data_IF_880122522540
#
_entry.id   IF_880122522540
#
_cell.length_a   1.000
_cell.length_b   1.000
_cell.length_c   1.000
_cell.angle_alpha   90.00
_cell.angle_beta   90.00
_cell.angle_gamma   90.00
#
_symmetry.space_group_name_H-M   'P 1'
#
loop_
_entity.id
_entity.type
_entity.pdbx_description
1 polymer ?
#
# COMPACT_ATOMS: atom_id res chain seq x y z
N UNK A 1 -20.71 -3.30 -11.02
CA UNK A 1 -19.98 -3.59 -11.63
C UNK A 1 -18.98 -2.36 -11.47
N UNK A 2 -17.73 -2.90 -10.84
CA UNK A 2 -16.71 -2.19 -10.57
C UNK A 2 -16.33 -0.86 -11.56
N UNK A 3 -16.25 0.11 -11.32
CA UNK A 3 -15.34 1.28 -12.39
C UNK A 3 -13.75 0.58 -13.26
N UNK A 4 -13.76 0.71 -14.73
CA UNK A 4 -12.45 0.52 -15.13
C UNK A 4 -11.69 1.22 -14.85
N UNK A 5 -10.04 0.34 -15.26
CA UNK A 5 -8.60 0.85 -14.68
C UNK A 5 -8.16 1.99 -15.15
N UNK A 6 -8.56 2.37 -16.61
CA UNK A 6 -8.45 3.21 -17.25
C UNK A 6 -9.45 4.59 -17.23
N UNK A 7 -10.59 4.08 -16.59
CA UNK A 7 -11.52 5.40 -16.36
C UNK A 7 -10.61 6.66 -15.57
N UNK A 8 -10.98 7.76 -15.69
CA UNK A 8 -10.61 8.88 -15.08
C UNK A 8 -10.95 8.95 -13.59
N UNK A 9 -9.94 8.14 -12.64
CA UNK A 9 -10.49 8.67 -11.13
C UNK A 9 -11.25 9.19 -10.33
N UNK A 10 -12.43 8.69 -10.42
CA UNK A 10 -12.93 9.87 -9.37
C UNK A 10 -12.74 10.43 -8.37
N UNK A 11 -12.75 11.77 -8.31
CA UNK A 11 -12.59 12.42 -7.03
C UNK A 11 -12.65 11.63 -5.86
N UNK A 12 -11.08 11.47 -4.93
CA UNK A 12 -11.47 11.09 -3.73
C UNK A 12 -12.18 11.35 -2.65
N UNK A 13 -13.65 10.38 -2.89
CA UNK A 13 -14.42 10.22 -1.40
C UNK A 13 -14.02 9.74 -0.43
N UNK A 14 -13.37 10.13 0.57
CA UNK A 14 -12.60 9.47 1.43
C UNK A 14 -12.48 10.42 2.93
N UNK A 15 -12.34 10.04 3.98
CA UNK A 15 -12.38 10.65 5.27
C UNK A 15 -10.69 11.24 5.58
N UNK A 16 -10.41 12.48 5.85
CA UNK A 16 -9.03 12.72 6.19
C UNK A 16 -7.85 12.19 7.35
N UNK A 17 -8.69 10.60 7.50
CA UNK A 17 -8.32 10.11 8.25
C UNK A 17 -7.24 8.74 7.59
N UNK A 18 -7.86 8.69 6.38
CA UNK A 18 -6.59 7.62 5.90
C UNK A 18 -6.02 8.13 4.92
N UNK A 19 -4.71 7.36 4.43
CA UNK A 19 -3.31 7.58 3.68
C UNK A 19 -3.81 7.14 1.89
N UNK A 20 -4.46 5.79 2.14
CA UNK A 20 -5.30 4.99 0.91
C UNK A 20 -6.35 4.18 1.17
N UNK A 21 -6.88 3.54 0.43
CA UNK A 21 -8.11 2.52 0.57
C UNK A 21 -7.91 1.50 -0.65
N UNK A 22 -7.47 0.65 -0.03
CA UNK A 22 -6.99 -0.75 -0.85
C UNK A 22 -8.21 -1.55 -1.16
N UNK A 23 -8.41 -2.23 -2.68
CA UNK A 23 -8.89 -3.45 -2.97
C UNK A 23 -8.08 -4.04 -3.93
N UNK A 24 -7.89 -5.15 -3.29
CA UNK A 24 -7.33 -6.76 -3.97
C UNK A 24 -8.33 -7.66 -4.31
N UNK A 25 -8.30 -7.90 -5.26
CA UNK A 25 -8.80 -9.03 -5.90
C UNK A 25 -7.75 -10.32 -6.26
N UNK A 26 -8.10 -11.42 -5.64
CA UNK A 26 -7.33 -12.71 -5.56
C UNK A 26 -7.67 -13.97 -5.97
N UNK A 27 -7.28 -15.16 -6.22
CA UNK A 27 -7.85 -16.07 -6.64
C UNK A 27 -7.17 -17.16 -5.80
N UNK A 28 -7.55 -18.37 -5.45
CA UNK A 28 -6.37 -19.24 -5.12
C UNK A 28 -6.11 -20.28 -6.25
N UNK A 29 -5.65 -20.85 -6.79
CA UNK A 29 -5.23 -21.84 -7.46
C UNK A 29 -6.43 -22.96 -7.45
N UNK A 30 -6.93 -23.36 -9.22
CA UNK A 30 -8.15 -24.24 -9.12
C UNK A 30 -9.15 -23.56 -9.13
N UNK A 31 -9.54 -22.38 -8.12
CA UNK A 31 -10.79 -21.82 -7.91
C UNK A 31 -11.08 -21.13 -8.74
N UNK A 32 -12.78 -20.71 -9.53
CA UNK A 32 -13.43 -20.00 -10.15
C UNK A 32 -14.03 -18.77 -9.94
N UNK A 33 -13.83 -18.33 -8.52
CA UNK A 33 -14.35 -17.45 -8.03
C UNK A 33 -13.27 -16.57 -7.36
N UNK A 34 -12.89 -15.30 -7.79
CA UNK A 34 -12.23 -14.40 -6.94
C UNK A 34 -12.89 -13.74 -5.92
N UNK A 35 -11.99 -13.50 -4.67
CA UNK A 35 -12.44 -13.21 -3.56
C UNK A 35 -11.87 -11.84 -3.82
N UNK A 36 -12.53 -10.65 -2.69
CA UNK A 36 -12.57 -8.95 -2.65
C UNK A 36 -11.89 -8.88 -1.54
N UNK A 37 -10.55 -8.54 -1.06
CA UNK A 37 -10.27 -7.84 0.49
C UNK A 37 -10.26 -6.32 0.30
N UNK A 38 -11.22 -5.29 0.81
CA UNK A 38 -10.99 -3.98 0.77
C UNK A 38 -10.86 -3.67 2.43
N UNK A 39 -10.02 -2.79 2.17
CA UNK A 39 -9.16 -2.08 3.85
C UNK A 39 -8.58 -0.48 3.32
N UNK A 40 -9.15 0.15 4.39
CA UNK A 40 -8.51 1.26 4.98
C UNK A 40 -7.44 1.21 5.02
N UNK A 41 -6.32 2.31 4.38
CA UNK A 41 -5.08 2.36 5.32
C UNK A 41 -5.02 3.63 6.03
N UNK A 42 -5.37 3.66 7.64
CA UNK A 42 -5.48 4.84 8.69
C UNK A 42 -4.30 5.48 8.19
N UNK A 43 -4.62 6.70 8.66
CA UNK A 43 -3.85 7.96 8.59
C UNK A 43 -2.97 8.28 9.90
N UNK A 44 -2.40 7.13 10.37
CA UNK A 44 -1.48 6.60 11.58
C UNK A 44 -0.23 6.61 11.53
N UNK A 45 0.78 7.52 12.03
CA UNK A 45 2.12 6.98 11.67
C UNK A 45 2.33 6.87 13.30
N UNK A 46 3.21 5.75 12.83
CA UNK A 46 4.12 4.69 14.34
C UNK A 46 5.63 5.20 13.94
N UNK A 47 6.18 5.13 15.19
CA UNK A 47 7.58 5.02 15.19
C UNK A 47 8.05 3.98 14.31
N UNK A 48 9.38 3.82 13.92
CA UNK A 48 9.73 2.86 12.71
C UNK A 48 10.14 1.79 13.93
N UNK A 49 10.61 1.83 15.41
CA UNK A 49 10.95 0.80 16.17
C UNK A 49 9.79 -0.14 16.16
N UNK A 50 8.58 0.66 16.55
CA UNK A 50 7.06 0.17 16.95
C UNK A 50 6.85 -0.69 15.82
N UNK A 51 7.11 -0.55 14.64
CA UNK A 51 6.68 -1.07 13.94
C UNK A 51 6.96 -3.26 13.39
N UNK A 52 5.96 -3.70 12.28
CA UNK A 52 6.18 -5.30 12.70
C UNK A 52 7.40 -5.48 11.59
N UNK A 53 8.16 -6.98 12.02
CA UNK A 53 9.25 -7.14 11.30
C UNK A 53 8.99 -6.89 9.96
N UNK A 54 8.10 -7.15 9.36
CA UNK A 54 7.80 -7.53 7.89
C UNK A 54 8.12 -6.02 7.43
N UNK A 55 7.05 -5.30 7.94
CA UNK A 55 7.23 -3.47 7.59
C UNK A 55 8.76 -2.82 7.35
N UNK A 56 9.69 -3.10 8.88
CA UNK A 56 10.70 -3.06 8.91
C UNK A 56 11.65 -4.00 7.62
N UNK A 57 11.58 -4.67 7.73
CA UNK A 57 12.26 -5.21 6.37
C UNK A 57 11.75 -4.64 5.32
N UNK A 58 10.57 -4.54 4.92
CA UNK A 58 9.91 -4.22 3.27
C UNK A 58 10.56 -2.38 3.47
N UNK A 59 10.89 -1.85 4.29
CA UNK A 59 11.50 -0.22 4.32
C UNK A 59 12.85 -0.57 3.81
N UNK A 60 13.52 -1.34 4.83
CA UNK A 60 14.86 -1.40 4.89
C UNK A 60 15.70 -2.04 3.24
N UNK A 61 14.51 -3.15 2.50
CA UNK A 61 15.01 -3.13 0.88
C UNK A 61 14.31 -2.02 0.23
N UNK A 62 13.44 -1.64 0.41
CA UNK A 62 12.96 0.04 -0.33
C UNK A 62 14.60 0.98 -0.57
N UNK A 63 14.72 1.33 1.01
CA UNK A 63 16.16 2.33 1.07
C UNK A 63 17.05 1.66 0.55
N UNK A 64 17.46 0.60 0.57
CA UNK A 64 18.33 -0.42 0.14
C UNK A 64 18.10 0.46 -1.80
N UNK A 65 17.30 -0.15 -2.46
CA UNK A 65 17.02 -0.06 -3.75
C UNK A 65 17.50 1.31 -4.08
N UNK A 66 16.96 2.50 -2.96
CA UNK A 66 16.39 3.77 -3.24
C UNK A 66 18.29 4.15 -2.88
N UNK A 67 18.92 3.99 -2.53
CA UNK A 67 20.62 4.02 -1.99
C UNK A 67 21.05 3.51 -3.21
N UNK A 68 20.59 2.75 -4.12
CA UNK A 68 21.50 2.48 -5.47
C UNK A 68 21.36 3.14 -6.69
N UNK A 69 20.61 4.11 -6.88
CA UNK A 69 19.44 5.29 -7.26
C UNK A 69 19.68 6.88 -6.50
N UNK A 70 21.01 7.47 -6.07
CA UNK A 70 20.78 8.07 -5.28
C UNK A 70 19.82 8.75 -4.08
N UNK A 71 19.07 7.82 -3.55
CA UNK A 71 18.49 8.17 -2.52
C UNK A 71 17.91 9.10 -2.17
N UNK A 72 17.04 9.76 -3.30
CA UNK A 72 16.38 10.84 -2.72
C UNK A 72 15.35 10.76 -1.55
N UNK A 73 14.40 9.46 -1.71
CA UNK A 73 13.49 9.09 -0.75
C UNK A 73 14.01 8.85 0.32
N UNK A 74 15.13 8.32 0.76
CA UNK A 74 15.30 7.54 1.86
C UNK A 74 15.01 8.49 3.10
N UNK A 75 14.67 9.85 3.08
CA UNK A 75 14.47 10.40 4.52
C UNK A 75 15.58 10.59 5.07
N UNK A 76 15.55 10.46 6.77
CA UNK A 76 16.13 10.53 7.55
C UNK A 76 16.70 9.11 8.10
N UNK A 77 17.00 8.39 7.58
CA UNK A 77 17.00 7.07 7.54
C UNK A 77 18.98 6.90 8.69
#
# INVERSE_FOLDING_TARGET
LNESRYQKAPAASGGKNEYAFVKVRYKLPGQSTSKLIEQAVPAVSIPLTQADANTRLALAAASYAQALRGGEYNGKL
#
